data_IF_429853014304
#
_entry.id   IF_429853014304
#
_cell.length_a   1.000
_cell.length_b   1.000
_cell.length_c   1.000
_cell.angle_alpha   90.00
_cell.angle_beta   90.00
_cell.angle_gamma   90.00
#
_symmetry.space_group_name_H-M   'P 1'
#
loop_
_entity.id
_entity.type
_entity.pdbx_description
1 polymer ?
#
# COMPACT_ATOMS: atom_id res chain seq x y z
N UNK A 1 30.63 5.20 -17.62
CA UNK A 1 28.91 5.73 -17.16
C UNK A 1 28.63 4.55 -16.66
N UNK A 2 28.45 4.82 -15.13
CA UNK A 2 28.17 3.73 -14.30
C UNK A 2 26.41 4.13 -14.39
N UNK A 3 25.68 2.50 -14.79
CA UNK A 3 24.70 2.71 -15.18
C UNK A 3 23.44 3.32 -14.03
N UNK A 4 22.97 4.16 -14.02
CA UNK A 4 22.18 4.46 -12.54
C UNK A 4 21.19 4.29 -11.97
N UNK A 5 20.78 3.11 -13.05
CA UNK A 5 19.70 2.32 -12.39
C UNK A 5 20.33 1.26 -11.57
N UNK A 6 21.22 0.46 -11.97
CA UNK A 6 22.07 -0.83 -11.46
C UNK A 6 22.53 -0.25 -10.16
N UNK A 7 23.47 0.73 -9.74
CA UNK A 7 23.85 1.30 -8.78
C UNK A 7 22.44 1.34 -7.89
N UNK A 8 21.33 1.74 -8.31
CA UNK A 8 20.04 1.97 -7.14
C UNK A 8 19.29 0.74 -6.76
N UNK A 9 19.40 0.11 -7.81
CA UNK A 9 19.01 -1.74 -7.53
C UNK A 9 19.73 -2.11 -6.46
N UNK A 10 21.27 -1.79 -6.54
CA UNK A 10 22.15 -2.66 -6.11
C UNK A 10 21.69 -1.92 -3.97
N UNK A 11 21.65 -0.87 -4.60
CA UNK A 11 21.48 -0.32 -2.82
C UNK A 11 20.44 -0.52 -1.85
N UNK A 12 18.95 -0.76 -2.89
CA UNK A 12 17.76 -1.00 -2.98
C UNK A 12 17.71 -2.76 -2.07
N UNK A 13 18.61 -3.60 -2.97
CA UNK A 13 19.08 -5.22 -2.45
C UNK A 13 19.76 -5.06 -1.48
N UNK A 14 20.15 -3.89 -0.94
CA UNK A 14 21.45 -4.01 0.14
C UNK A 14 20.18 -3.59 1.69
N UNK A 15 19.58 -2.59 0.89
CA UNK A 15 18.36 -2.10 2.49
C UNK A 15 17.50 -3.10 2.65
N UNK A 16 16.96 -3.66 1.93
CA UNK A 16 16.11 -5.36 2.02
C UNK A 16 16.93 -6.12 2.63
N UNK A 17 17.70 -6.10 2.87
CA UNK A 17 18.76 -7.65 3.73
C UNK A 17 17.91 -8.01 4.81
N UNK A 18 17.45 -6.96 5.82
CA UNK A 18 17.85 -7.24 6.99
C UNK A 18 16.20 -7.72 6.82
N UNK A 19 15.49 -7.28 6.39
CA UNK A 19 13.85 -7.87 6.08
C UNK A 19 13.63 -9.25 5.24
N UNK A 20 14.31 -9.38 4.46
CA UNK A 20 14.74 -10.35 3.86
C UNK A 20 15.08 -11.70 4.83
N UNK A 21 16.03 -11.26 5.41
CA UNK A 21 16.55 -12.23 6.49
C UNK A 21 15.63 -12.60 8.01
N UNK A 22 14.82 -12.06 7.98
CA UNK A 22 13.66 -11.45 9.59
C UNK A 22 12.62 -12.78 8.61
N UNK A 23 12.63 -12.07 7.37
CA UNK A 23 10.94 -13.45 6.95
C UNK A 23 11.70 -14.83 6.49
N UNK A 24 12.75 -14.70 6.17
CA UNK A 24 13.20 -16.63 6.08
C UNK A 24 13.29 -17.05 7.25
N UNK A 25 14.07 -16.19 8.17
CA UNK A 25 13.87 -17.11 9.09
C UNK A 25 12.32 -17.73 9.85
N UNK A 26 11.87 -16.91 9.40
CA UNK A 26 10.06 -17.39 9.70
C UNK A 26 9.58 -18.13 8.83
N UNK A 27 10.50 -18.75 7.74
CA UNK A 27 9.87 -19.62 6.85
C UNK A 27 9.54 -18.77 5.60
N UNK A 28 9.71 -17.74 4.99
CA UNK A 28 9.05 -17.42 4.20
C UNK A 28 10.56 -18.04 2.66
N UNK A 29 9.88 -18.32 1.23
CA UNK A 29 10.97 -18.29 0.41
C UNK A 29 10.81 -17.00 -0.34
N UNK A 30 11.32 -15.83 0.05
CA UNK A 30 11.47 -15.13 -0.67
C UNK A 30 12.94 -14.63 -0.94
N UNK A 31 13.45 -13.83 -2.24
CA UNK A 31 14.51 -12.55 -2.85
C UNK A 31 14.42 -11.51 -2.29
N UNK A 32 13.32 -11.08 -1.86
CA UNK A 32 12.69 -9.51 -2.13
C UNK A 32 11.53 -9.62 -1.61
N UNK A 33 11.39 -8.66 -0.52
CA UNK A 33 9.82 -8.27 -0.02
C UNK A 33 8.33 -8.08 -1.36
N UNK A 34 8.98 -7.56 -2.30
CA UNK A 34 8.49 -8.05 -3.51
C UNK A 34 7.41 -9.21 -3.92
N UNK A 35 8.19 -9.88 -3.08
CA UNK A 35 7.90 -11.79 -3.79
C UNK A 35 6.08 -11.83 -3.24
N UNK A 36 6.12 -11.16 -1.77
CA UNK A 36 5.42 -11.51 -1.20
C UNK A 36 4.21 -10.75 -1.58
N UNK A 37 4.27 -9.68 -3.05
CA UNK A 37 3.30 -8.75 -3.06
C UNK A 37 2.27 -9.49 -4.36
N UNK A 38 0.77 -9.52 -3.89
CA UNK A 38 0.08 -9.85 -4.84
C UNK A 38 -0.03 -11.44 -4.51
N UNK A 39 0.92 -12.37 -3.23
CA UNK A 39 0.85 -13.82 -3.10
C UNK A 39 -0.39 -13.84 -2.32
N UNK A 40 -0.96 -15.43 -2.58
CA UNK A 40 -2.38 -15.25 -2.19
C UNK A 40 -2.70 -16.53 -0.88
N UNK A 41 -1.77 -16.44 -0.15
CA UNK A 41 -1.30 -17.36 0.81
C UNK A 41 -1.79 -16.44 2.23
N UNK A 42 -1.72 -14.99 2.30
CA UNK A 42 -2.28 -14.34 3.58
C UNK A 42 -1.08 -14.36 4.32
N UNK A 43 -0.40 -15.61 4.78
CA UNK A 43 1.00 -15.38 5.79
C UNK A 43 0.82 -14.45 6.83
N UNK A 44 -0.21 -14.97 7.60
CA UNK A 44 -0.39 -13.99 9.27
C UNK A 44 0.51 -14.15 10.25
N UNK A 45 1.96 -15.23 10.03
CA UNK A 45 2.73 -15.22 10.83
C UNK A 45 3.56 -14.36 10.37
N UNK A 46 3.76 -13.75 8.81
CA UNK A 46 4.74 -12.93 8.54
C UNK A 46 4.55 -11.38 8.79
N UNK A 47 2.85 -11.09 8.89
CA UNK A 47 2.77 -9.83 9.77
C UNK A 47 3.31 -8.72 10.59
N UNK A 48 3.42 -9.54 11.80
CA UNK A 48 3.87 -8.61 13.12
C UNK A 48 5.49 -8.58 12.56
N UNK A 49 6.13 -9.38 11.62
CA UNK A 49 7.79 -9.16 11.18
C UNK A 49 7.02 -7.53 9.98
N UNK A 50 6.80 -7.85 9.30
CA UNK A 50 6.58 -7.02 8.32
C UNK A 50 5.99 -5.46 8.92
N UNK A 51 5.15 -5.11 9.89
CA UNK A 51 5.03 -4.13 10.61
C UNK A 51 6.25 -3.92 11.60
N UNK A 52 6.71 -4.92 12.34
CA UNK A 52 8.20 -4.13 12.76
C UNK A 52 8.86 -3.33 11.83
N UNK A 53 8.86 -4.53 10.70
CA UNK A 53 10.06 -3.47 9.77
C UNK A 53 9.76 -2.32 8.84
N UNK A 54 8.38 -1.64 8.94
CA UNK A 54 7.47 -1.01 8.58
C UNK A 54 7.92 0.63 9.11
N UNK A 55 7.86 0.32 10.74
CA UNK A 55 8.93 1.16 11.33
C UNK A 55 10.26 1.68 11.47
N UNK A 56 11.20 1.09 10.47
CA UNK A 56 12.34 1.10 10.58
C UNK A 56 12.75 2.02 9.48
N UNK A 57 13.58 3.15 9.30
CA UNK A 57 14.19 4.38 8.82
C UNK A 57 14.50 3.73 6.85
N UNK A 58 13.85 2.75 6.24
CA UNK A 58 13.88 2.66 4.77
C UNK A 58 13.29 3.65 3.90
N UNK A 59 14.42 3.65 2.95
CA UNK A 59 13.89 4.31 1.66
C UNK A 59 11.90 4.10 1.41
N UNK A 60 11.09 5.25 0.72
CA UNK A 60 10.15 5.23 0.16
C UNK A 60 9.49 3.71 -0.67
N UNK A 61 10.57 3.33 -1.43
CA UNK A 61 10.32 2.46 -2.27
C UNK A 61 10.36 1.15 -1.66
N UNK A 62 11.22 0.68 -0.57
CA UNK A 62 11.45 -0.32 0.25
C UNK A 62 10.06 -0.42 1.53
N UNK A 63 9.79 0.75 1.64
CA UNK A 63 8.28 0.72 2.94
C UNK A 63 7.20 0.75 1.42
N UNK A 64 7.11 1.35 0.63
CA UNK A 64 5.95 0.69 -0.24
C UNK A 64 6.07 -0.63 -0.77
N UNK A 65 6.91 -1.13 -0.60
CA UNK A 65 7.11 -2.53 -0.98
C UNK A 65 6.75 -3.58 0.61
N UNK A 66 6.85 -3.43 1.53
CA UNK A 66 6.48 -4.08 2.60
C UNK A 66 4.65 -3.16 3.00
N UNK A 67 4.42 -2.34 2.36
CA UNK A 67 3.35 -2.11 2.81
C UNK A 67 2.44 -2.93 1.87
N UNK A 68 2.55 -3.36 0.67
CA UNK A 68 2.11 -3.59 0.02
C UNK A 68 1.64 -5.00 0.12
N UNK A 69 3.10 -5.61 0.61
CA UNK A 69 3.14 -7.25 1.42
C UNK A 69 2.28 -7.19 2.68
N UNK A 70 2.04 -5.93 3.32
CA UNK A 70 0.72 -5.89 4.61
C UNK A 70 -1.12 -6.07 3.73
N UNK A 71 -0.82 -6.38 1.99
CA UNK A 71 -2.29 -5.98 1.71
C UNK A 71 -3.08 -7.57 2.13
N UNK A 72 -3.24 -7.60 3.26
CA UNK A 72 -3.42 -9.07 3.71
C UNK A 72 -4.70 -8.99 4.71
N UNK A 73 -5.34 -10.09 4.76
CA UNK A 73 -6.60 -9.32 6.23
C UNK A 73 -5.97 -9.42 7.78
N UNK A 74 -5.10 -10.30 7.57
CA UNK A 74 -4.27 -10.43 8.93
C UNK A 74 -3.65 -8.96 9.34
N UNK A 75 -3.42 -8.44 8.72
CA UNK A 75 -2.85 -6.88 9.03
C UNK A 75 -3.81 -6.25 9.44
N UNK A 76 -5.37 -6.45 9.66
CA UNK A 76 -6.18 -5.79 10.19
C UNK A 76 -6.55 -5.53 11.55
N UNK A 77 -5.37 -6.42 11.99
CA UNK A 77 -5.04 -6.34 13.85
C UNK A 77 -4.29 -4.48 14.20
N UNK A 78 -3.45 -4.38 13.02
CA UNK A 78 -2.62 -3.09 13.12
C UNK A 78 -3.27 -1.88 12.03
N UNK A 79 -4.43 -1.96 12.28
CA UNK A 79 -5.63 -1.45 11.63
C UNK A 79 -5.35 0.58 11.52
N UNK A 80 -5.69 0.65 12.95
CA UNK A 80 -5.26 2.23 13.40
C UNK A 80 -4.18 2.91 13.19
N UNK A 81 -2.61 2.05 13.15
CA UNK A 81 -1.58 2.11 12.93
C UNK A 81 -1.46 2.69 11.26
N UNK A 82 -2.31 1.67 10.41
CA UNK A 82 -1.73 1.75 9.20
C UNK A 82 -2.45 3.20 8.23
N UNK A 83 -4.05 3.58 9.02
CA UNK A 83 -4.28 4.72 8.83
C UNK A 83 -3.56 5.93 9.52
N UNK A 84 -2.71 5.84 10.38
CA UNK A 84 -2.37 7.11 10.75
C UNK A 84 -0.82 7.09 9.81
N UNK A 85 -0.52 5.95 9.20
CA UNK A 85 1.04 6.12 8.45
C UNK A 85 0.43 6.55 7.64
N UNK A 86 -1.06 6.58 6.53
CA UNK A 86 -1.63 6.79 5.05
C UNK A 86 -2.13 8.38 5.32
N UNK A 87 -2.33 8.81 6.30
CA UNK A 87 -2.69 9.77 6.28
C UNK A 87 -1.32 10.81 6.46
N UNK A 88 -0.05 10.41 7.06
CA UNK A 88 1.04 11.28 7.25
C UNK A 88 1.65 10.68 6.19
N UNK A 89 1.76 10.03 5.58
CA UNK A 89 2.72 9.68 4.01
C UNK A 89 2.65 10.47 3.48
N UNK A 90 4.15 10.99 2.40
CA UNK A 90 4.03 12.12 1.56
C UNK A 90 3.23 11.55 0.00
N UNK A 91 3.00 12.16 -0.74
CA UNK A 91 2.82 12.10 -1.85
C UNK A 91 3.66 12.64 -3.14
N UNK A 92 3.53 12.48 -4.45
CA UNK A 92 4.32 12.67 -5.78
C UNK A 92 5.51 12.60 -6.10
N UNK A 93 6.80 13.28 -5.61
CA UNK A 93 8.28 13.16 -6.20
C UNK A 93 9.14 13.07 -5.26
N UNK A 94 9.75 12.40 -5.22
CA UNK A 94 11.01 12.39 -3.83
C UNK A 94 12.32 13.65 -4.02
N UNK A 95 13.14 12.84 -3.67
CA UNK A 95 14.23 14.28 -3.59
C UNK A 95 15.10 13.58 -5.20
N UNK A 96 15.26 14.53 -5.68
CA UNK A 96 16.10 14.46 -7.01
C UNK A 96 18.03 13.91 -5.86
N UNK A 97 18.69 13.18 -6.09
CA UNK A 97 19.98 12.88 -5.40
C UNK A 97 20.91 13.89 -6.55
N UNK A 98 22.29 14.19 -6.03
CA UNK A 98 23.12 14.44 -6.44
C UNK A 98 23.07 13.17 -7.92
N UNK A 99 23.91 13.99 -8.76
CA UNK A 99 23.71 12.91 -10.02
C UNK A 99 22.85 12.35 -10.85
N UNK A 100 21.88 12.27 -10.00
CA UNK A 100 20.21 11.56 -10.67
C UNK A 100 19.66 13.03 -11.59
N UNK A 101 18.97 12.70 -12.73
CA UNK A 101 18.08 13.59 -13.53
C UNK A 101 16.78 13.27 -13.44
N UNK A 102 16.60 11.93 -12.74
CA UNK A 102 15.03 11.44 -12.62
C UNK A 102 14.27 11.69 -11.47
N UNK A 103 13.55 12.75 -11.06
CA UNK A 103 12.58 12.78 -9.92
C UNK A 103 11.69 11.12 -9.97
N UNK A 104 12.14 10.51 -8.30
CA UNK A 104 11.39 9.40 -7.98
C UNK A 104 9.96 9.43 -7.60
N UNK A 105 8.91 9.10 -8.01
CA UNK A 105 7.83 9.02 -7.92
C UNK A 105 7.63 8.19 -6.39
N UNK A 106 7.06 8.71 -5.55
CA UNK A 106 7.16 8.38 -3.96
C UNK A 106 6.10 7.11 -4.12
N UNK A 107 5.57 6.35 -3.79
CA UNK A 107 4.90 4.80 -3.81
C UNK A 107 4.36 3.94 -2.60
N UNK A 108 4.89 4.93 -1.53
CA UNK A 108 4.36 4.55 0.13
C UNK A 108 3.02 4.68 0.35
N UNK A 109 2.91 6.06 -0.01
CA UNK A 109 0.96 6.16 0.08
C UNK A 109 0.24 5.30 -0.36
N UNK A 110 0.82 4.95 -1.48
CA UNK A 110 -0.33 3.93 -2.16
C UNK A 110 0.16 2.30 -1.80
N UNK A 111 1.03 1.99 -1.56
CA UNK A 111 1.50 0.91 -0.38
C UNK A 111 0.48 0.78 0.62
N UNK A 112 0.08 1.78 1.29
CA UNK A 112 -0.64 1.53 2.33
C UNK A 112 -1.88 2.07 2.09
N UNK A 113 -2.41 2.44 1.07
CA UNK A 113 -3.65 2.10 0.38
C UNK A 113 -3.99 0.85 0.11
N UNK A 114 -2.79 0.13 -1.00
CA UNK A 114 -2.97 -1.37 -0.69
C UNK A 114 -3.45 -2.38 0.98
N UNK A 115 -2.52 -2.00 1.78
CA UNK A 115 -2.55 -2.55 2.67
C UNK A 115 -3.69 -2.38 3.65
N UNK A 116 -4.67 -0.87 3.59
CA UNK A 116 -5.57 -0.33 4.39
C UNK A 116 -6.74 -1.47 2.94
N UNK A 117 -7.02 -1.76 1.83
CA UNK A 117 -7.67 -2.41 1.21
C UNK A 117 -8.00 -4.22 1.60
N UNK A 118 -6.83 -4.19 1.10
CA UNK A 118 -6.25 -5.73 1.59
C UNK A 118 -6.50 -6.13 2.91
N UNK A 119 -6.34 -5.54 3.78
CA UNK A 119 -6.88 -5.70 5.47
C UNK A 119 -8.58 -4.93 6.27
N UNK A 120 -9.29 -4.19 5.05
CA UNK A 120 -10.44 -3.98 5.65
C UNK A 120 -11.19 -4.76 6.28
N UNK A 121 -12.09 -4.98 7.50
CA UNK A 121 -13.15 -5.33 7.44
C UNK A 121 -14.71 -4.83 7.75
N UNK A 122 -15.56 -5.49 7.78
CA UNK A 122 -17.11 -5.16 7.19
C UNK A 122 -16.92 -3.76 8.48
N UNK A 123 -16.38 -4.07 10.10
CA UNK A 123 -16.83 -2.91 11.01
C UNK A 123 -15.97 -2.05 10.78
N UNK A 124 -14.66 -1.55 9.89
CA UNK A 124 -13.48 -0.56 9.29
C UNK A 124 -14.02 -0.36 8.17
N UNK A 125 -15.21 -0.73 7.28
CA UNK A 125 -15.70 0.03 6.42
C UNK A 125 -15.82 1.92 6.30
N UNK A 126 -17.06 2.28 7.55
CA UNK A 126 -17.14 3.49 7.26
C UNK A 126 -15.47 4.54 7.60
N UNK A 127 -14.24 4.13 8.38
CA UNK A 127 -12.89 4.63 8.01
C UNK A 127 -12.66 4.43 6.65
N UNK A 128 -12.75 3.29 5.87
CA UNK A 128 -11.88 3.02 4.80
C UNK A 128 -13.08 4.27 3.59
N UNK A 129 -13.77 4.40 3.52
CA UNK A 129 -15.22 5.49 2.98
C UNK A 129 -14.47 6.83 3.55
N UNK A 130 -14.29 7.04 4.85
CA UNK A 130 -14.17 8.41 4.69
C UNK A 130 -12.51 9.02 4.07
N UNK A 131 -11.49 7.76 4.23
CA UNK A 131 -10.30 8.10 3.83
C UNK A 131 -10.03 7.78 1.99
N UNK A 132 -11.44 7.59 1.59
CA UNK A 132 -11.77 7.38 -0.13
C UNK A 132 -12.26 8.53 -0.13
N UNK A 133 -13.13 9.42 0.56
CA UNK A 133 -13.82 10.41 0.39
C UNK A 133 -12.58 11.81 0.44
N UNK A 134 -11.98 11.54 0.95
CA UNK A 134 -10.85 13.00 1.61
C UNK A 134 -10.22 13.16 0.83
N UNK A 135 -10.20 14.24 -0.23
CA UNK A 135 -9.32 14.54 -1.66
C UNK A 135 -7.94 15.16 -1.19
N UNK A 136 -7.52 15.20 0.36
CA UNK A 136 -6.07 15.24 0.25
C UNK A 136 -5.47 14.04 0.36
N UNK A 137 -6.16 13.29 0.00
CA UNK A 137 -5.39 11.64 -0.18
C UNK A 137 -4.83 11.29 -1.76
N UNK A 138 -4.96 12.48 -2.50
CA UNK A 138 -4.64 12.42 -3.90
C UNK A 138 -5.19 11.16 -4.49
N UNK A 139 -4.56 10.82 -5.63
CA UNK A 139 -5.16 9.55 -6.49
C UNK A 139 -4.37 8.48 -5.94
N UNK A 140 -4.38 7.95 -4.87
CA UNK A 140 -3.80 7.02 -3.72
C UNK A 140 -5.54 6.48 -3.21
N UNK A 141 -6.58 6.99 -3.29
CA UNK A 141 -7.72 7.16 -2.84
C UNK A 141 -8.33 5.99 -3.62
N UNK A 142 -7.96 5.84 -5.40
CA UNK A 142 -8.27 4.59 -5.95
C UNK A 142 -7.99 3.82 -5.78
N UNK A 143 -6.90 3.51 -5.09
CA UNK A 143 -6.81 1.83 -4.06
C UNK A 143 -7.46 1.46 -2.83
N UNK A 144 -7.85 2.19 -2.45
CA UNK A 144 -9.06 2.00 -1.03
C UNK A 144 -10.62 1.92 -1.69
N UNK A 145 -10.99 2.31 -2.95
CA UNK A 145 -12.40 1.70 -3.21
C UNK A 145 -12.73 0.43 -3.96
N UNK A 146 -11.56 -0.61 -4.08
CA UNK A 146 -11.77 -2.09 -4.29
C UNK A 146 -12.97 -2.71 -3.52
N UNK A 147 -12.58 -2.52 -2.01
CA UNK A 147 -13.23 -3.40 -1.24
C UNK A 147 -14.94 -3.04 -1.67
N UNK A 148 -15.19 -1.64 -1.71
CA UNK A 148 -16.42 -1.23 -1.59
C UNK A 148 -17.50 -2.07 -2.49
N UNK A 149 -16.72 -2.11 -4.06
CA UNK A 149 -17.18 -2.98 -5.19
C UNK A 149 -17.82 -4.32 -4.38
N UNK A 150 -16.87 -5.27 -3.54
CA UNK A 150 -17.14 -6.52 -3.12
C UNK A 150 -18.08 -6.14 -2.88
N UNK A 151 -17.91 -5.64 -1.28
CA UNK A 151 -18.71 -5.28 0.02
C UNK A 151 -20.53 -5.50 -0.84
N UNK A 152 -21.72 -5.97 0.14
CA UNK A 152 -22.82 -5.95 0.22
C UNK A 152 -23.22 -5.14 0.99
N UNK A 153 -22.61 -4.44 1.93
CA UNK A 153 -23.62 -3.64 2.68
C UNK A 153 -24.13 -2.38 2.55
N UNK A 154 -24.94 -1.81 2.86
CA UNK A 154 -25.99 -0.71 2.96
C UNK A 154 -24.84 0.82 2.32
N UNK A 155 -24.16 0.78 3.17
CA UNK A 155 -23.03 1.85 3.58
C UNK A 155 -22.03 2.23 2.61
N UNK A 156 -21.55 0.30 2.14
CA UNK A 156 -20.53 0.57 0.53
C UNK A 156 -21.62 1.20 -0.77
N UNK A 157 -22.90 0.74 -1.59
CA UNK A 157 -23.59 1.05 -1.92
C UNK A 157 -23.54 2.24 -1.82
N UNK A 158 -23.66 3.42 -0.42
CA UNK A 158 -24.19 4.50 -0.83
C UNK A 158 -22.86 5.47 -1.46
N UNK A 159 -22.36 4.66 -0.25
CA UNK A 159 -20.68 5.38 -0.41
C UNK A 159 -20.19 5.31 -2.02
N UNK A 160 -20.23 4.22 -2.75
CA UNK A 160 -20.07 4.35 -4.33
C UNK A 160 -21.05 5.13 -5.13
N UNK A 161 -22.18 5.19 -4.58
CA UNK A 161 -22.94 6.23 -5.52
C UNK A 161 -22.70 7.44 -5.20
N UNK A 162 -22.11 7.87 -4.33
CA UNK A 162 -21.51 9.47 -3.75
C UNK A 162 -20.25 9.16 -4.85
N UNK A 163 -19.47 8.74 -4.47
CA UNK A 163 -18.15 8.31 -4.87
C UNK A 163 -18.06 8.28 -6.58
N UNK A 164 -19.22 7.94 -7.40
CA UNK A 164 -19.15 7.96 -8.78
C UNK A 164 -18.91 9.33 -9.80
N UNK A 165 -19.69 10.32 -8.61
CA UNK A 165 -19.13 11.70 -9.00
C UNK A 165 -18.25 12.46 -8.35
N UNK A 166 -16.89 11.97 -7.96
CA UNK A 166 -15.61 12.42 -7.71
C UNK A 166 -15.00 12.22 -8.99
N UNK A 167 -14.25 13.64 -9.39
CA UNK A 167 -13.71 13.53 -10.28
C UNK A 167 -12.44 12.61 -10.74
N UNK A 168 -12.32 12.29 -9.83
CA UNK A 168 -10.49 11.04 -9.95
C UNK A 168 -11.16 10.24 -9.50
N UNK A 169 -12.11 9.81 -9.11
CA UNK A 169 -12.47 7.93 -9.34
C UNK A 169 -13.89 7.59 -9.85
N UNK A 170 -14.20 8.79 -10.38
CA UNK A 170 -15.76 8.62 -11.13
C UNK A 170 -15.68 7.95 -12.97
N UNK A 171 -14.26 7.85 -13.09
CA UNK A 171 -13.69 6.63 -14.19
C UNK A 171 -14.07 5.33 -13.71
N UNK A 172 -13.26 4.96 -12.74
CA UNK A 172 -13.16 3.67 -12.21
C UNK A 172 -14.21 3.07 -11.60
N UNK A 173 -15.12 3.99 -10.95
CA UNK A 173 -16.15 3.55 -10.09
C UNK A 173 -17.65 3.10 -11.34
N UNK A 174 -17.74 4.31 -12.39
CA UNK A 174 -18.44 3.81 -13.48
C UNK A 174 -18.23 2.97 -14.43
N UNK A 175 -17.18 2.16 -13.95
CA UNK A 175 -16.55 1.09 -15.08
C UNK A 175 -17.07 0.11 -14.21
N UNK A 176 -17.18 -0.13 -13.23
CA UNK A 176 -18.22 -1.32 -12.28
C UNK A 176 -20.02 -1.95 -12.72
N UNK A 177 -19.93 -2.28 -14.28
CA UNK A 177 -21.12 -2.53 -14.66
C UNK A 177 -21.92 -3.27 -13.26
N UNK A 178 -22.74 -2.78 -13.26
CA UNK A 178 -24.24 -3.29 -12.85
C UNK A 178 -24.85 -4.57 -13.53
N UNK A 179 -24.36 -5.61 -12.83
CA UNK A 179 -24.85 -7.47 -13.08
C UNK A 179 -26.17 -7.33 -12.65
#
# INVERSE_FOLDING_TARGET
MSDIWAIRDARLLEEEQPIVKDLREAGANITSVWDLVNSRSGYPNLVPILMKHLQLPYSDRTRSGIARALAVPAAGEYWDFLVQQYINAKQGKGPVFPDEETEFVLGFKEGLACALSGSVTEERLPDLIRLAKDPSNGESRLLLIGPLRRSKAAISKDAVEELRHDPQLAKEINSWRKK
#
